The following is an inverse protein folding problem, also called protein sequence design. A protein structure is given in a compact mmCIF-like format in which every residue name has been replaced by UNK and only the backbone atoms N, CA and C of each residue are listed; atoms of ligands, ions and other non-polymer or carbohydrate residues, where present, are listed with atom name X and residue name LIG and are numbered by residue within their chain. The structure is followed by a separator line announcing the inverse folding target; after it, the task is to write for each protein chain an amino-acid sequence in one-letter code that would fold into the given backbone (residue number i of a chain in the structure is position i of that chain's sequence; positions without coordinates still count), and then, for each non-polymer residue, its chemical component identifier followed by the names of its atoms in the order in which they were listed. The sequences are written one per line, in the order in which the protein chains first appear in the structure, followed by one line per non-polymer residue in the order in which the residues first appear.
data_IF_824767820619
#
_entry.id   IF_824767820619
#
_cell.length_a   1.000
_cell.length_b   1.000
_cell.length_c   1.000
_cell.angle_alpha   90.00
_cell.angle_beta   90.00
_cell.angle_gamma   90.00
#
_symmetry.space_group_name_H-M   'P 1'
#
loop_
_entity.id
_entity.type
_entity.pdbx_description
1 polymer ?
#
# COMPACT_ATOMS: atom_id res chain seq x y z
N UNK A 1 8.32 -19.49 4.18
CA UNK A 1 9.53 -19.43 3.90
C UNK A 1 10.08 -18.94 5.30
N UNK A 2 11.17 -19.42 5.71
CA UNK A 2 11.80 -18.90 6.65
C UNK A 2 12.79 -17.97 7.17
N UNK A 3 12.82 -17.12 8.21
CA UNK A 3 13.98 -15.78 8.11
C UNK A 3 15.63 -16.41 6.94
N UNK A 4 15.97 -17.44 7.71
CA UNK A 4 17.04 -17.72 6.85
C UNK A 4 17.32 -18.37 5.33
N UNK A 5 15.57 -18.96 5.10
CA UNK A 5 15.53 -18.98 3.55
C UNK A 5 15.52 -17.50 3.00
N UNK A 6 15.10 -16.52 3.73
CA UNK A 6 15.19 -15.05 3.59
C UNK A 6 16.69 -14.90 2.98
N UNK A 7 17.36 -14.87 4.18
CA UNK A 7 18.96 -14.51 3.96
C UNK A 7 19.89 -15.05 3.06
N UNK A 8 19.61 -16.56 2.80
CA UNK A 8 20.31 -16.97 1.26
C UNK A 8 19.23 -17.35 0.31
N UNK A 9 18.37 -16.92 0.05
CA UNK A 9 17.59 -16.79 -1.50
C UNK A 9 17.37 -15.49 -1.91
N UNK A 10 17.33 -14.46 -1.26
CA UNK A 10 17.04 -13.13 -1.44
C UNK A 10 17.89 -12.02 -1.31
N UNK A 11 18.21 -11.23 -2.21
CA UNK A 11 18.81 -10.20 -2.65
C UNK A 11 18.30 -9.55 -1.52
N UNK A 12 19.36 -8.10 -1.04
CA UNK A 12 18.97 -6.70 -0.44
C UNK A 12 18.08 -5.96 -1.16
N UNK A 13 18.61 -5.86 -3.14
CA UNK A 13 17.25 -5.21 -3.66
C UNK A 13 15.66 -6.19 -3.72
N UNK A 14 15.40 -7.33 -3.50
CA UNK A 14 14.49 -7.83 -3.82
C UNK A 14 13.67 -7.79 -2.33
N UNK A 15 14.50 -8.01 -1.66
CA UNK A 15 13.87 -7.62 -0.07
C UNK A 15 13.86 -6.18 -0.20
N UNK A 16 13.98 -4.87 -0.53
CA UNK A 16 13.85 -3.48 -0.49
C UNK A 16 12.63 -3.50 -1.37
N UNK A 17 12.35 -4.11 -2.91
CA UNK A 17 11.39 -4.35 -3.48
C UNK A 17 10.05 -4.63 -2.98
N UNK A 18 10.37 -5.97 -1.85
CA UNK A 18 9.28 -6.32 -1.24
C UNK A 18 8.64 -5.54 0.21
N UNK A 19 10.10 -4.96 0.61
CA UNK A 19 9.45 -3.79 1.92
C UNK A 19 8.95 -2.88 1.07
N UNK A 20 8.77 -1.95 -0.29
CA UNK A 20 8.42 -0.80 -0.46
C UNK A 20 7.45 -1.40 -1.19
N UNK A 21 7.29 -2.61 -1.88
CA UNK A 21 5.86 -3.29 -2.39
C UNK A 21 4.53 -3.54 -1.09
N UNK A 22 4.99 -4.01 0.25
CA UNK A 22 3.84 -4.03 1.62
C UNK A 22 3.80 -2.73 1.56
N UNK A 23 4.69 -1.98 2.05
CA UNK A 23 4.35 -0.67 2.71
C UNK A 23 3.56 0.17 1.70
N UNK A 24 3.85 0.53 0.78
CA UNK A 24 2.64 1.48 -0.04
C UNK A 24 1.95 0.91 -1.06
N UNK A 25 1.50 -0.21 -1.18
CA UNK A 25 1.12 -0.84 -2.17
C UNK A 25 0.05 -1.71 -1.93
N UNK A 26 0.27 -2.86 -1.18
CA UNK A 26 -0.49 -4.03 -1.15
C UNK A 26 0.13 -4.52 0.40
N UNK A 27 0.12 -4.59 1.56
CA UNK A 27 0.50 -5.56 3.07
C UNK A 27 -0.21 -7.05 2.97
N UNK A 28 1.23 -7.20 2.65
CA UNK A 28 1.24 -9.13 2.57
C UNK A 28 1.51 -9.56 3.83
N UNK A 29 1.30 -10.86 4.34
CA UNK A 29 -0.34 -11.19 3.99
C UNK A 29 -1.31 -10.53 3.98
N UNK A 30 -2.49 -11.28 3.37
CA UNK A 30 -3.90 -10.17 3.40
C UNK A 30 -4.57 -10.33 4.56
N UNK A 31 -4.06 -11.02 6.37
CA UNK A 31 -4.72 -10.97 6.79
C UNK A 31 -5.84 -9.61 7.44
N UNK A 32 -4.63 -8.64 6.87
CA UNK A 32 -5.29 -7.21 7.17
C UNK A 32 -6.23 -6.80 6.69
N UNK A 33 -6.85 -7.64 5.66
CA UNK A 33 -8.59 -7.55 4.79
C UNK A 33 -9.27 -7.99 5.79
N UNK A 34 -9.03 -9.60 6.25
CA UNK A 34 -9.56 -10.27 6.65
C UNK A 34 -10.03 -9.59 8.23
N UNK A 35 -8.97 -9.37 9.02
CA UNK A 35 -9.15 -8.79 10.55
C UNK A 35 -9.85 -7.48 10.39
N UNK A 36 -10.00 -6.67 9.31
CA UNK A 36 -10.46 -5.25 9.12
C UNK A 36 -12.00 -5.48 8.57
N UNK A 37 -12.29 -6.70 8.03
CA UNK A 37 -13.71 -7.44 7.21
C UNK A 37 -13.84 -7.46 8.92
N UNK A 38 -13.65 -8.22 10.09
CA UNK A 38 -14.74 -8.72 10.91
C UNK A 38 -14.25 -7.42 12.24
N UNK A 39 -13.46 -6.92 12.04
CA UNK A 39 -13.65 -5.41 13.35
C UNK A 39 -14.43 -4.29 12.37
N UNK A 40 -14.40 -4.55 11.09
CA UNK A 40 -15.69 -3.64 10.70
C UNK A 40 -16.81 -4.10 11.11
N UNK A 41 -17.13 -5.22 10.76
CA UNK A 41 -18.55 -6.18 10.91
C UNK A 41 -18.72 -6.05 12.76
N UNK A 42 -17.91 -6.04 13.35
CA UNK A 42 -18.05 -5.86 15.41
C UNK A 42 -18.42 -4.59 15.51
N UNK A 43 -17.69 -2.87 14.53
CA UNK A 43 -18.16 -1.94 15.02
C UNK A 43 -19.63 -1.27 14.78
N UNK A 44 -19.88 -2.11 13.00
CA UNK A 44 -21.29 -1.42 12.74
C UNK A 44 -22.06 -1.34 13.26
N UNK A 45 -22.40 -2.04 14.58
CA UNK A 45 -23.86 -1.95 14.78
C UNK A 45 -23.57 -0.44 15.91
N UNK A 46 -22.62 -0.19 16.37
CA UNK A 46 -22.24 1.11 17.64
C UNK A 46 -21.58 2.33 16.35
N UNK A 47 -21.30 2.07 15.28
CA UNK A 47 -21.21 3.56 14.35
C UNK A 47 -22.23 3.87 14.22
N UNK A 48 -22.46 5.75 14.00
CA UNK A 48 -23.66 5.87 13.17
C UNK A 48 -23.57 5.36 12.06
N UNK A 49 -24.56 6.02 11.22
CA UNK A 49 -25.07 5.19 9.96
C UNK A 49 -24.48 5.93 8.78
N UNK A 50 -23.75 4.85 8.37
CA UNK A 50 -22.52 5.65 7.45
C UNK A 50 -21.02 5.63 7.35
N UNK A 51 -20.84 5.71 8.98
CA UNK A 51 -19.58 5.57 9.83
C UNK A 51 -19.03 4.67 9.73
N UNK A 52 -19.43 3.89 9.88
CA UNK A 52 -18.72 2.16 10.54
C UNK A 52 -17.36 2.11 9.39
N UNK A 53 -16.67 1.99 10.67
CA UNK A 53 -14.90 1.62 9.66
C UNK A 53 -14.85 0.60 8.74
N UNK A 54 -13.97 0.89 7.73
CA UNK A 54 -13.72 0.05 6.26
C UNK A 54 -13.09 -0.81 6.83
N UNK A 55 -12.97 -1.99 6.34
CA UNK A 55 -11.88 -3.41 6.38
C UNK A 55 -10.38 -2.54 5.81
N UNK A 56 -10.40 -1.71 4.67
CA UNK A 56 -9.40 -1.17 4.67
C UNK A 56 -8.77 -0.16 5.36
N UNK A 57 -9.51 0.88 6.37
CA UNK A 57 -8.97 1.57 7.21
C UNK A 57 -7.87 0.74 8.37
N UNK A 58 -8.15 -0.42 8.19
CA UNK A 58 -6.81 -1.25 8.82
C UNK A 58 -5.91 -1.96 8.59
N UNK A 59 -5.58 -1.17 6.95
CA UNK A 59 -4.53 -1.84 6.22
C UNK A 59 -3.60 -0.88 6.93
N UNK A 60 -2.36 -1.17 7.12
CA UNK A 60 -1.22 -0.49 6.79
C UNK A 60 -0.21 -0.14 6.08
N UNK A 61 -1.55 0.17 4.83
CA UNK A 61 -0.54 1.07 3.96
C UNK A 61 -0.20 2.50 3.90
N UNK A 62 0.99 2.75 3.62
CA UNK A 62 1.31 4.57 3.73
C UNK A 62 0.84 4.67 2.41
N UNK A 63 1.60 6.24 2.50
CA UNK A 63 1.22 7.05 1.11
C UNK A 63 2.53 6.93 0.54
N UNK A 64 2.84 6.82 -0.77
CA UNK A 64 4.44 6.51 -1.07
C UNK A 64 4.75 8.01 -1.19
N UNK A 65 5.97 7.75 -0.69
CA UNK A 65 7.22 9.12 -0.77
C UNK A 65 7.13 9.60 -2.51
N UNK A 66 6.44 10.83 -2.48
CA UNK A 66 6.30 11.60 -3.55
C UNK A 66 7.58 12.58 -3.86
N UNK A 67 8.66 11.96 -4.14
CA UNK A 67 9.69 13.02 -4.79
C UNK A 67 9.36 14.55 -5.77
N UNK A 68 9.44 15.38 -5.70
CA UNK A 68 9.03 16.64 -5.98
C UNK A 68 9.64 16.59 -7.95
N UNK A 69 11.38 15.58 -7.69
CA UNK A 69 11.51 15.27 -9.40
C UNK A 69 10.35 14.20 -9.88
N UNK A 70 10.08 13.38 -9.33
CA UNK A 70 8.96 12.65 -10.03
C UNK A 70 8.49 12.79 -10.43
N UNK A 71 7.30 13.66 -10.16
CA UNK A 71 6.26 14.37 -10.60
C UNK A 71 6.60 15.04 -11.44
N UNK A 72 7.51 16.58 -11.50
CA UNK A 72 7.93 16.97 -12.58
C UNK A 72 8.25 16.04 -13.87
N UNK A 73 8.82 14.83 -13.85
CA UNK A 73 9.09 14.29 -15.10
C UNK A 73 7.58 13.72 -15.96
N UNK A 74 6.92 13.02 -14.67
CA UNK A 74 5.44 12.02 -14.81
C UNK A 74 4.88 13.50 -15.78
N UNK A 75 4.86 15.20 -15.36
CA UNK A 75 4.22 16.15 -15.96
C UNK A 75 4.49 16.34 -17.13
N UNK A 76 5.91 16.76 -17.54
CA UNK A 76 6.69 17.01 -18.38
C UNK A 76 6.38 15.89 -19.27
N UNK A 77 6.20 14.21 -18.96
CA UNK A 77 5.66 13.27 -20.12
C UNK A 77 4.11 13.66 -20.52
N UNK A 78 3.39 13.74 -19.26
CA UNK A 78 2.08 14.47 -19.66
C UNK A 78 1.88 15.08 -20.66
N UNK A 79 2.26 16.47 -20.52
CA UNK A 79 2.48 17.49 -21.32
C UNK A 79 2.95 17.34 -23.12
N UNK A 80 3.77 16.80 -22.96
CA UNK A 80 4.18 16.22 -24.52
C UNK A 80 3.27 15.02 -25.13
N UNK A 81 2.57 13.82 -24.45
CA UNK A 81 1.52 13.53 -24.80
C UNK A 81 -0.08 14.39 -25.12
N UNK A 82 0.10 15.31 -24.34
CA UNK A 82 -1.28 16.19 -24.82
C UNK A 82 -0.29 17.21 -25.71
N UNK A 83 0.61 17.37 -26.03
CA UNK A 83 0.71 18.29 -27.34
C UNK A 83 1.31 19.85 -26.56
N UNK A 84 1.29 19.66 -25.34
CA UNK A 84 1.84 21.48 -24.72
C UNK A 84 3.30 21.24 -24.74
N UNK A 85 4.34 20.63 -25.57
CA UNK A 85 5.74 20.56 -25.35
C UNK A 85 6.19 20.93 -26.69
#
# INVERSE_FOLDING_TARGET
MTVGEIERRMSSRELGEWMAFTRYYHAIPDSWLETGLTVSAILAPYSEKGKAPKASDFNPIEEAPQHEVQARDVILDLAKQLGLG
#
